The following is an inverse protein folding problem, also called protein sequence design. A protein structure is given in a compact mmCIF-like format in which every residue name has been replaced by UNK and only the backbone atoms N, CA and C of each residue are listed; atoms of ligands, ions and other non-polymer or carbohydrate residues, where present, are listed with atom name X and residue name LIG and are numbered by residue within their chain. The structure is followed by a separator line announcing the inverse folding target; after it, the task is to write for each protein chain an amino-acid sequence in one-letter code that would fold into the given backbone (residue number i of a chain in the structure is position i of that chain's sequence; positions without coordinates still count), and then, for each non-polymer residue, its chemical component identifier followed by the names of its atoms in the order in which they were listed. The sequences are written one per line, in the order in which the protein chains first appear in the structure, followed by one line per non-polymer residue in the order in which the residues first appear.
data_IF_576532348700
#
_entry.id   IF_576532348700
#
_cell.length_a   1.000
_cell.length_b   1.000
_cell.length_c   1.000
_cell.angle_alpha   90.00
_cell.angle_beta   90.00
_cell.angle_gamma   90.00
#
_symmetry.space_group_name_H-M   'P 1'
#
loop_
_entity.id
_entity.type
_entity.pdbx_description
1 polymer ?
#
# COMPACT_ATOMS: atom_id res chain seq x y z
N UNK A 1 60.86 3.80 1.38
CA UNK A 1 59.71 2.92 1.31
C UNK A 1 58.47 3.31 2.13
N UNK A 2 58.20 4.17 2.43
CA UNK A 2 57.18 4.98 3.04
C UNK A 2 55.34 5.29 2.09
N UNK A 3 55.94 5.66 1.46
CA UNK A 3 54.64 6.26 0.15
C UNK A 3 54.04 5.01 0.05
N UNK A 4 53.79 3.70 -0.37
CA UNK A 4 52.88 2.65 -0.81
C UNK A 4 52.06 2.04 0.33
N UNK A 5 52.60 1.98 1.90
CA UNK A 5 51.60 1.78 2.68
C UNK A 5 50.48 3.03 2.94
N UNK A 6 50.20 4.32 2.93
CA UNK A 6 49.51 4.81 2.62
C UNK A 6 48.47 5.24 1.49
N UNK A 7 49.34 4.31 0.51
CA UNK A 7 47.99 4.41 -0.58
C UNK A 7 47.29 3.16 -0.75
N UNK A 8 47.59 2.10 0.06
CA UNK A 8 47.43 0.65 -0.07
C UNK A 8 46.02 0.69 0.94
N UNK A 9 46.15 1.78 1.94
CA UNK A 9 44.96 2.15 3.19
C UNK A 9 43.92 3.46 2.73
N UNK A 10 44.39 3.77 1.93
CA UNK A 10 43.45 5.00 1.51
C UNK A 10 42.40 3.82 0.25
N UNK A 11 43.11 3.00 -0.44
CA UNK A 11 42.55 2.05 -1.71
C UNK A 11 41.41 1.29 -0.50
N UNK A 12 42.15 0.59 0.54
CA UNK A 12 41.16 -0.04 1.31
C UNK A 12 40.16 0.33 1.87
N UNK A 13 39.81 1.75 2.13
CA UNK A 13 38.80 2.37 3.14
C UNK A 13 38.38 3.06 1.66
N UNK A 14 38.62 3.23 0.44
CA UNK A 14 37.68 3.56 -0.87
C UNK A 14 36.81 1.69 -1.02
N UNK A 15 37.29 1.01 -0.64
CA UNK A 15 36.65 -0.35 -1.30
C UNK A 15 35.69 -0.47 0.06
N UNK A 16 35.48 -0.08 1.22
CA UNK A 16 34.87 -0.52 2.32
C UNK A 16 33.30 0.67 1.68
N UNK A 17 33.63 2.04 1.29
CA UNK A 17 32.70 3.04 1.09
C UNK A 17 31.92 2.32 -0.84
N UNK A 18 32.68 1.78 -1.49
CA UNK A 18 32.19 0.96 -3.03
C UNK A 18 31.86 0.27 -2.51
N UNK A 19 31.56 -0.61 -1.48
CA UNK A 19 31.00 -2.28 -1.84
C UNK A 19 29.49 -1.95 -1.77
N UNK A 20 28.91 -2.50 -3.09
CA UNK A 20 27.45 -2.49 -3.17
C UNK A 20 26.77 -3.25 -1.76
N UNK A 21 25.88 -2.25 -1.01
CA UNK A 21 25.28 -3.10 -0.23
C UNK A 21 24.88 -4.57 -0.13
N UNK A 22 26.03 -5.57 0.38
CA UNK A 22 25.66 -6.43 0.51
C UNK A 22 24.10 -6.88 1.54
N UNK A 23 23.28 -7.65 1.22
CA UNK A 23 22.15 -8.17 1.86
C UNK A 23 21.81 -7.69 3.26
N UNK A 24 21.41 -6.82 3.76
CA UNK A 24 21.17 -6.35 4.92
C UNK A 24 20.15 -7.03 5.62
N UNK A 25 19.86 -7.88 5.03
CA UNK A 25 18.47 -8.82 5.53
C UNK A 25 19.00 -8.76 7.21
N UNK A 26 19.74 -9.30 7.71
CA UNK A 26 20.24 -9.73 9.12
C UNK A 26 20.29 -8.53 9.70
N UNK A 27 20.56 -7.34 9.32
CA UNK A 27 20.43 -6.26 10.18
C UNK A 27 19.14 -5.44 10.53
N UNK A 28 18.12 -5.39 9.93
CA UNK A 28 17.00 -5.22 9.83
C UNK A 28 15.82 -5.85 10.67
N UNK A 29 16.36 -7.34 10.47
CA UNK A 29 15.48 -7.96 11.45
C UNK A 29 15.20 -7.24 12.87
N UNK A 30 16.23 -6.99 13.50
CA UNK A 30 15.82 -6.43 14.78
C UNK A 30 15.11 -5.11 15.20
N UNK A 31 14.85 -4.33 13.82
CA UNK A 31 13.80 -3.40 14.01
C UNK A 31 12.23 -3.69 13.44
N UNK A 32 12.27 -4.77 13.35
CA UNK A 32 10.64 -4.64 13.30
C UNK A 32 10.06 -6.25 13.22
N UNK A 33 9.10 -6.17 14.23
CA UNK A 33 8.48 -7.88 14.78
C UNK A 33 7.45 -7.95 13.69
N UNK A 34 7.92 -9.28 13.80
CA UNK A 34 7.22 -10.22 12.50
C UNK A 34 6.24 -11.40 13.47
N UNK A 35 4.59 -11.06 13.37
CA UNK A 35 4.63 -12.46 13.75
C UNK A 35 5.27 -13.76 13.38
N UNK A 36 4.75 -14.85 14.68
CA UNK A 36 5.63 -15.97 13.97
C UNK A 36 4.97 -16.69 12.54
N UNK A 37 3.68 -16.78 12.21
CA UNK A 37 3.50 -17.15 10.72
C UNK A 37 4.01 -16.59 9.83
N UNK A 38 3.98 -15.10 9.57
CA UNK A 38 4.55 -14.22 8.64
C UNK A 38 6.67 -14.24 8.63
N UNK A 39 6.99 -14.95 9.99
CA UNK A 39 8.18 -15.28 9.83
C UNK A 39 8.52 -16.77 9.19
N UNK A 40 7.23 -17.02 9.70
CA UNK A 40 7.74 -18.27 8.78
C UNK A 40 7.90 -18.85 7.52
N UNK A 41 6.35 -18.09 7.05
CA UNK A 41 6.04 -18.05 5.44
C UNK A 41 7.43 -17.28 4.81
N UNK A 42 7.66 -16.13 5.41
CA UNK A 42 8.47 -15.67 4.70
C UNK A 42 10.24 -16.73 4.66
N UNK A 43 10.24 -17.86 5.48
CA UNK A 43 11.19 -18.05 5.58
C UNK A 43 11.23 -20.02 4.85
N UNK A 44 10.06 -20.18 4.68
CA UNK A 44 10.00 -20.76 3.50
C UNK A 44 9.65 -21.05 2.33
N UNK A 45 9.14 -19.73 1.68
CA UNK A 45 9.12 -19.14 0.25
C UNK A 45 7.37 -19.24 0.12
N UNK A 46 6.60 -19.31 1.45
CA UNK A 46 5.08 -19.33 1.27
C UNK A 46 4.64 -18.00 0.86
N UNK A 47 3.20 -17.72 0.02
CA UNK A 47 3.04 -16.09 -0.37
C UNK A 47 2.57 -15.17 1.17
N UNK A 48 2.90 -14.06 0.95
CA UNK A 48 2.71 -13.07 1.91
C UNK A 48 2.06 -11.97 1.27
N UNK A 49 1.12 -11.94 1.91
CA UNK A 49 0.33 -10.26 1.47
C UNK A 49 0.23 -9.24 2.40
N UNK A 50 1.10 -8.18 2.55
CA UNK A 50 0.93 -6.76 3.08
C UNK A 50 -0.54 -6.61 3.05
N UNK A 51 -0.71 -5.82 4.48
CA UNK A 51 -2.19 -4.87 4.40
C UNK A 51 -1.85 -3.35 5.09
N UNK A 52 -2.95 -2.58 5.14
CA UNK A 52 -2.49 -1.15 5.65
C UNK A 52 -3.42 -1.48 6.96
N UNK A 53 -3.01 -0.63 8.06
CA UNK A 53 -3.81 -0.16 9.27
C UNK A 53 -4.75 1.10 9.23
N UNK A 54 -3.74 2.10 8.58
CA UNK A 54 -4.70 3.72 8.27
C UNK A 54 -6.28 3.70 8.00
N UNK A 55 -6.80 2.19 7.03
CA UNK A 55 -8.26 1.94 7.00
C UNK A 55 -8.85 1.64 8.50
N UNK A 56 -8.29 0.88 9.47
CA UNK A 56 -9.12 0.41 10.58
C UNK A 56 -8.93 1.64 11.68
N UNK A 57 -8.06 2.34 11.80
CA UNK A 57 -7.99 3.16 12.76
C UNK A 57 -8.44 4.89 11.97
N UNK A 58 -8.68 4.88 10.59
CA UNK A 58 -9.04 6.14 10.08
C UNK A 58 -9.67 5.89 8.39
N UNK A 59 -10.49 5.02 8.96
CA UNK A 59 -11.15 4.87 7.47
C UNK A 59 -12.74 4.19 7.54
N UNK A 60 -12.55 3.74 9.13
CA UNK A 60 -13.69 2.80 9.32
C UNK A 60 -14.00 3.41 10.87
N UNK A 61 -15.88 3.17 11.20
CA UNK A 61 -15.56 3.62 13.20
C UNK A 61 -15.86 2.07 13.04
N UNK A 62 -15.60 2.08 14.85
CA UNK A 62 -15.55 0.39 15.62
C UNK A 62 -16.79 0.23 15.49
N UNK A 63 -17.17 -1.22 16.04
CA UNK A 63 -16.71 -2.27 15.02
C UNK A 63 -16.06 -2.65 14.08
N UNK A 64 -16.88 -1.97 12.91
CA UNK A 64 -17.07 -2.30 11.74
C UNK A 64 -15.65 -2.25 10.98
N UNK A 65 -14.50 -1.50 11.56
CA UNK A 65 -13.14 -1.30 11.29
C UNK A 65 -12.42 -2.84 12.09
N UNK A 66 -12.91 -3.16 12.44
CA UNK A 66 -12.21 -4.47 13.23
C UNK A 66 -12.87 -6.00 12.56
N UNK A 67 -14.06 -6.10 12.45
CA UNK A 67 -14.79 -6.88 11.40
C UNK A 67 -14.13 -6.87 9.81
N UNK A 68 -14.19 -5.50 9.57
CA UNK A 68 -13.30 -5.88 7.81
C UNK A 68 -11.96 -5.87 7.96
N UNK A 69 -11.28 -5.83 8.99
CA UNK A 69 -9.90 -6.10 9.20
C UNK A 69 -9.69 -7.48 8.77
N UNK A 70 -10.55 -7.99 9.56
CA UNK A 70 -10.73 -9.68 9.88
C UNK A 70 -11.52 -10.13 8.75
N UNK A 71 -12.12 -9.93 8.08
CA UNK A 71 -12.34 -10.73 6.83
C UNK A 71 -11.79 -10.10 5.86
N UNK A 72 -11.17 -8.92 5.70
CA UNK A 72 -9.61 -9.13 4.65
C UNK A 72 -8.56 -10.03 4.88
N UNK A 73 -8.15 -10.30 6.57
CA UNK A 73 -7.40 -11.18 6.32
C UNK A 73 -7.44 -12.63 6.39
N UNK A 74 -8.99 -13.33 6.65
CA UNK A 74 -9.39 -14.49 6.47
C UNK A 74 -9.24 -15.06 5.11
N UNK A 75 -10.20 -13.87 3.87
CA UNK A 75 -10.02 -13.94 2.76
C UNK A 75 -8.52 -14.28 2.39
N UNK A 76 -7.36 -13.73 2.61
CA UNK A 76 -5.74 -13.68 2.66
C UNK A 76 -5.90 -15.22 2.32
N UNK A 77 -6.15 -15.59 3.68
CA UNK A 77 -5.88 -17.13 4.27
C UNK A 77 -6.51 -18.38 3.41
N UNK A 78 -7.95 -17.61 3.14
CA UNK A 78 -8.39 -18.69 1.92
C UNK A 78 -7.89 -18.67 0.66
N UNK A 79 -6.96 -18.18 0.07
CA UNK A 79 -6.58 -17.87 -0.77
C UNK A 79 -5.04 -18.30 -0.66
N UNK A 80 -4.56 -19.46 0.47
CA UNK A 80 -3.34 -19.82 0.10
C UNK A 80 -2.29 -18.59 0.67
N UNK A 81 -2.34 -17.43 1.26
CA UNK A 81 -1.51 -17.00 1.40
C UNK A 81 -1.23 -16.14 2.76
N UNK A 82 -0.22 -16.14 3.33
CA UNK A 82 -0.68 -15.34 4.87
C UNK A 82 -0.90 -13.37 5.01
N UNK A 83 -2.04 -13.70 5.08
CA UNK A 83 -1.91 -11.86 5.59
C UNK A 83 -0.99 -11.09 6.80
N UNK A 84 -0.26 -9.80 6.19
CA UNK A 84 0.75 -9.17 7.14
C UNK A 84 0.12 -7.99 7.16
N UNK A 85 -1.13 -7.66 8.36
CA UNK A 85 -1.28 -6.02 8.55
C UNK A 85 -0.15 -5.41 9.30
N UNK A 86 0.32 -4.23 8.94
CA UNK A 86 1.09 -3.48 9.16
C UNK A 86 1.02 -2.25 10.07
N UNK A 87 1.73 -2.17 11.39
CA UNK A 87 1.38 -0.83 11.92
C UNK A 87 2.40 -0.84 13.08
N UNK A 88 2.40 0.56 13.83
CA UNK A 88 3.89 0.56 14.90
C UNK A 88 2.36 0.73 16.42
N UNK A 89 3.34 -0.25 17.06
CA UNK A 89 2.52 -0.58 18.62
C UNK A 89 3.27 -0.02 19.81
N UNK A 90 3.33 0.74 20.74
CA UNK A 90 4.09 1.35 21.30
C UNK A 90 5.55 1.41 20.92
N UNK A 91 5.90 2.27 19.76
CA UNK A 91 7.18 2.58 18.93
C UNK A 91 7.91 1.05 18.42
N UNK A 92 7.11 0.10 18.10
CA UNK A 92 7.73 -1.59 17.54
C UNK A 92 7.16 -1.15 16.23
N UNK A 93 7.79 -0.80 15.27
CA UNK A 93 7.00 -1.97 14.12
C UNK A 93 6.90 -3.25 14.03
N UNK A 94 5.39 -3.15 13.58
CA UNK A 94 4.60 -4.76 13.14
C UNK A 94 4.26 -4.96 11.95
N UNK A 95 5.15 -6.12 11.36
CA UNK A 95 4.15 -6.80 10.30
C UNK A 95 3.55 -8.14 10.49
N UNK A 96 2.45 -8.47 10.84
CA UNK A 96 1.50 -9.56 11.08
C UNK A 96 1.10 -9.24 12.70
N UNK A 97 -0.33 -8.32 12.42
CA UNK A 97 -0.69 -8.30 13.85
C UNK A 97 -1.46 -9.62 14.84
N UNK A 98 -1.23 -9.81 15.56
CA UNK A 98 -1.75 -10.76 16.27
C UNK A 98 -3.65 -10.49 16.73
N UNK A 99 -4.06 -11.05 16.79
CA UNK A 99 -5.79 -10.76 16.84
C UNK A 99 -6.03 -9.71 18.11
N UNK A 100 -5.67 -9.66 19.15
CA UNK A 100 -5.23 -9.08 20.56
C UNK A 100 -4.94 -7.61 20.05
N UNK A 101 -3.76 -7.42 19.18
CA UNK A 101 -3.11 -6.22 18.60
C UNK A 101 -4.09 -5.79 17.71
N UNK A 102 -4.71 -6.42 16.86
CA UNK A 102 -5.57 -5.85 15.42
C UNK A 102 -7.06 -5.29 16.28
N UNK A 103 -7.48 -5.94 17.43
CA UNK A 103 -8.47 -5.53 18.26
C UNK A 103 -7.94 -4.13 19.13
N UNK A 104 -6.86 -4.06 19.88
CA UNK A 104 -6.03 -3.06 20.24
C UNK A 104 -6.40 -1.59 19.20
N UNK A 105 -5.36 -2.02 17.95
CA UNK A 105 -5.54 -0.76 17.01
C UNK A 105 -6.58 -0.22 16.72
N UNK A 106 -7.61 -0.91 16.43
CA UNK A 106 -9.18 -1.11 16.00
C UNK A 106 -9.79 -0.04 17.17
N UNK A 107 -9.71 -0.23 18.43
CA UNK A 107 -10.51 0.21 19.27
C UNK A 107 -9.58 1.29 19.89
N UNK A 108 -8.54 1.86 19.32
CA UNK A 108 -7.76 3.11 19.64
C UNK A 108 -8.24 4.29 18.46
N UNK A 109 -8.89 3.58 17.58
CA UNK A 109 -9.18 5.00 16.52
C UNK A 109 -8.44 5.56 16.14
N UNK A 110 -8.47 6.75 16.45
CA UNK A 110 -7.82 8.11 15.47
C UNK A 110 -7.06 7.97 16.55
N UNK A 111 -6.72 7.75 17.86
CA UNK A 111 -5.89 7.89 18.86
C UNK A 111 -4.27 7.12 18.09
N UNK A 112 -4.38 6.39 17.63
CA UNK A 112 -3.05 6.09 16.87
C UNK A 112 -2.72 7.15 15.62
N UNK A 113 -1.74 8.08 15.95
CA UNK A 113 -1.35 8.44 14.80
C UNK A 113 -1.51 7.90 12.91
N UNK A 114 -2.42 8.60 12.29
CA UNK A 114 -1.94 8.23 11.06
C UNK A 114 -0.34 8.30 10.83
N UNK A 115 -0.19 7.44 9.92
CA UNK A 115 1.95 7.60 10.24
C UNK A 115 1.89 7.26 8.84
N UNK A 116 2.75 8.42 7.71
CA UNK A 116 3.25 8.01 6.28
C UNK A 116 4.70 7.76 6.77
N UNK A 117 5.71 7.55 5.75
CA UNK A 117 7.32 7.31 5.80
C UNK A 117 7.50 8.09 6.33
N UNK A 118 7.19 9.57 6.33
CA UNK A 118 7.84 10.33 7.04
C UNK A 118 8.10 10.78 8.81
N UNK A 119 6.55 9.76 8.89
CA UNK A 119 6.06 10.12 10.38
C UNK A 119 6.89 8.60 11.15
N UNK A 120 7.17 7.74 10.66
CA UNK A 120 7.76 6.56 11.51
C UNK A 120 9.15 6.95 12.33
N UNK A 121 9.57 7.55 12.30
CA UNK A 121 10.58 8.03 13.18
C UNK A 121 10.35 9.08 14.68
N UNK A 122 9.27 9.81 13.99
CA UNK A 122 8.70 10.35 14.85
C UNK A 122 7.83 9.37 15.87
N UNK A 123 7.02 8.45 15.02
CA UNK A 123 6.44 7.57 16.07
C UNK A 123 6.90 6.27 16.79
N UNK A 124 8.25 5.90 15.92
CA UNK A 124 9.10 5.35 17.18
C UNK A 124 9.30 5.60 18.39
N UNK A 125 10.24 6.93 18.02
CA UNK A 125 10.91 7.88 19.00
C UNK A 125 10.20 7.79 20.04
N UNK A 126 8.95 8.07 20.09
CA UNK A 126 8.30 8.66 21.12
C UNK A 126 7.31 7.12 22.11
N UNK A 127 7.57 6.27 21.46
CA UNK A 127 7.03 5.05 21.48
C UNK A 127 5.87 4.99 21.35
N UNK A 128 4.96 5.65 20.25
CA UNK A 128 3.72 6.00 20.39
C UNK A 128 3.05 4.68 19.15
N UNK A 129 1.64 4.62 19.15
CA UNK A 129 0.85 3.84 18.31
C UNK A 129 0.86 4.46 16.97
N UNK A 130 0.88 4.25 15.49
CA UNK A 130 1.14 4.25 14.37
C UNK A 130 -0.41 3.53 13.64
N UNK A 131 -1.33 3.84 13.04
CA UNK A 131 -1.55 3.28 11.91
C UNK A 131 -1.13 3.68 10.58
N UNK A 132 -0.31 2.68 10.61
CA UNK A 132 0.41 3.07 8.83
C UNK A 132 -0.31 3.32 7.39
N UNK A 133 0.08 4.16 6.96
CA UNK A 133 -0.42 4.44 5.60
C UNK A 133 0.15 3.73 4.28
N UNK A 134 -0.69 3.79 3.07
CA UNK A 134 0.17 2.82 1.70
C UNK A 134 1.66 2.99 1.84
N UNK A 135 2.47 4.56 1.77
CA UNK A 135 3.43 4.72 1.71
C UNK A 135 4.39 4.14 3.06
N UNK A 136 4.13 3.73 4.32
CA UNK A 136 4.80 3.29 5.54
C UNK A 136 4.53 1.46 5.13
N UNK A 137 3.22 1.36 5.08
CA UNK A 137 2.99 -0.41 4.98
C UNK A 137 4.33 -0.85 4.04
N UNK A 138 4.52 -0.23 2.14
CA UNK A 138 5.33 -0.29 1.87
C UNK A 138 6.77 -0.49 2.45
N UNK A 139 7.21 0.57 2.97
CA UNK A 139 8.32 0.63 3.49
C UNK A 139 8.40 -0.10 4.56
N UNK A 140 8.02 -0.79 5.20
CA UNK A 140 7.80 -1.91 6.39
C UNK A 140 7.68 -3.06 5.35
N UNK A 141 6.88 -3.69 4.46
CA UNK A 141 6.82 -4.95 3.53
C UNK A 141 8.23 -4.94 2.58
N UNK A 142 8.73 -3.77 2.27
CA UNK A 142 10.08 -3.93 1.53
C UNK A 142 11.75 -4.25 2.37
N UNK A 143 10.97 -4.08 3.57
CA UNK A 143 12.12 -4.08 4.33
C UNK A 143 12.23 -5.27 5.02
N UNK A 144 10.91 -6.30 5.01
CA UNK A 144 11.15 -7.59 5.32
C UNK A 144 11.11 -8.59 4.46
N UNK A 145 10.79 -8.10 2.65
CA UNK A 145 10.81 -9.07 2.19
C UNK A 145 10.00 -9.26 1.46
N UNK A 146 8.44 -8.73 1.61
CA UNK A 146 6.92 -8.96 1.18
C UNK A 146 7.30 -7.83 0.10
N UNK A 147 6.68 -8.68 -1.61
CA UNK A 147 6.64 -8.29 -2.62
C UNK A 147 4.79 -7.52 -2.87
N UNK A 148 3.92 -8.03 -2.23
CA UNK A 148 2.41 -8.03 -2.97
C UNK A 148 1.66 -7.03 -1.26
N UNK A 149 1.21 -6.00 -1.73
CA UNK A 149 0.37 -5.01 -0.80
C UNK A 149 -0.94 -5.22 -1.37
N UNK A 150 -2.14 -5.09 -0.38
CA UNK A 150 -3.54 -4.69 -1.08
C UNK A 150 -4.20 -3.74 -0.33
N UNK A 151 -4.97 -2.88 -0.49
CA UNK A 151 -5.43 -1.85 -0.51
C UNK A 151 -6.77 -1.75 -1.21
N UNK A 152 -7.90 -0.35 -0.43
CA UNK A 152 -8.62 -0.15 -1.33
C UNK A 152 -8.29 0.90 -2.59
N UNK A 153 -7.35 1.85 -2.06
CA UNK A 153 -7.19 2.77 -3.19
C UNK A 153 -5.99 3.45 -2.57
N UNK A 154 -5.04 4.05 -3.24
CA UNK A 154 -3.73 4.92 -3.09
C UNK A 154 -4.12 6.18 -2.60
N UNK A 155 -3.63 6.75 -2.19
CA UNK A 155 -3.24 8.45 -2.51
C UNK A 155 -2.69 8.69 -3.41
N UNK A 156 -2.78 10.09 -3.67
CA UNK A 156 -2.59 10.55 -5.35
C UNK A 156 -2.46 12.34 -5.51
N UNK A 157 -2.38 12.35 -6.15
CA UNK A 157 -2.29 14.54 -6.22
C UNK A 157 -4.09 14.83 -6.03
N UNK A 158 -3.79 15.49 -5.29
CA UNK A 158 -5.09 15.85 -5.14
C UNK A 158 -5.89 17.12 -6.21
N UNK A 159 -7.08 17.29 -6.17
CA UNK A 159 -7.43 18.55 -6.90
C UNK A 159 -7.28 19.48 -6.81
N UNK A 160 -6.84 20.39 -7.99
CA UNK A 160 -6.18 21.98 -8.06
C UNK A 160 -4.01 21.50 -7.06
N UNK A 161 -3.82 20.41 -6.76
CA UNK A 161 -2.59 19.77 -6.68
C UNK A 161 -1.91 20.52 -7.42
N UNK A 162 -1.92 21.38 -8.81
CA UNK A 162 -0.71 22.19 -9.49
C UNK A 162 -0.65 23.63 -8.65
N UNK A 163 -1.44 23.89 -7.88
CA UNK A 163 -1.54 24.90 -6.95
C UNK A 163 -0.77 24.75 -5.72
N UNK A 164 -2.40 23.74 -5.00
CA UNK A 164 -1.78 23.51 -3.44
C UNK A 164 -0.59 22.85 -3.35
N UNK A 165 0.12 22.00 -4.14
CA UNK A 165 0.81 21.03 -4.12
C UNK A 165 0.94 20.20 -2.96
N UNK A 166 -0.20 19.75 -2.94
CA UNK A 166 -0.98 18.83 -2.10
C UNK A 166 -1.11 17.27 -2.48
N UNK A 167 -0.04 16.52 -2.64
CA UNK A 167 0.50 15.05 -3.57
C UNK A 167 0.72 14.38 -2.65
N UNK A 168 0.06 12.89 -2.37
CA UNK A 168 0.21 11.85 -1.11
C UNK A 168 2.01 11.72 -1.69
N UNK A 169 2.61 11.19 -0.41
CA UNK A 169 3.81 10.64 -0.37
C UNK A 169 3.82 8.95 -0.73
N UNK A 170 2.48 8.71 -0.92
CA UNK A 170 2.33 7.50 -1.53
C UNK A 170 2.59 7.16 -2.88
N UNK A 171 2.96 8.36 -3.96
CA UNK A 171 3.62 8.40 -4.98
C UNK A 171 4.51 8.38 -5.19
N UNK A 172 5.85 9.05 -4.52
CA UNK A 172 7.20 9.24 -4.17
C UNK A 172 7.44 7.58 -3.32
N UNK A 173 6.58 7.02 -2.45
CA UNK A 173 6.77 5.79 -2.11
C UNK A 173 6.94 4.54 -3.03
N UNK A 174 5.91 4.62 -3.98
CA UNK A 174 6.03 3.90 -5.33
C UNK A 174 6.89 3.89 -6.10
N UNK A 175 7.46 5.41 -6.16
CA UNK A 175 8.86 5.40 -6.96
C UNK A 175 9.68 4.73 -6.57
N UNK A 176 9.96 4.42 -5.23
CA UNK A 176 11.40 3.88 -4.64
C UNK A 176 11.50 2.83 -3.87
N UNK A 177 10.23 1.61 -4.27
CA UNK A 177 9.93 0.82 -3.09
C UNK A 177 9.69 -0.23 -3.74
N UNK A 178 9.90 -1.00 -4.29
CA UNK A 178 9.75 -2.81 -5.34
C UNK A 178 8.83 -3.44 -4.30
N UNK A 179 7.37 -2.92 -4.30
CA UNK A 179 6.38 -3.87 -3.70
C UNK A 179 5.34 -3.26 -4.74
N UNK A 180 4.21 -4.15 -5.30
CA UNK A 180 3.05 -3.92 -5.85
C UNK A 180 2.28 -3.99 -4.90
N UNK A 181 1.55 -2.91 -5.29
CA UNK A 181 -0.09 -2.15 -4.68
C UNK A 181 -0.94 -2.53 -5.72
N UNK A 182 -2.04 -3.55 -5.16
CA UNK A 182 -2.96 -4.06 -5.60
C UNK A 182 -4.68 -2.98 -4.82
N UNK A 183 -5.26 -2.39 -6.08
CA UNK A 183 -5.94 -1.23 -5.58
C UNK A 183 -7.19 -0.77 -6.43
N UNK A 184 -8.04 -0.49 -6.10
CA UNK A 184 -9.36 0.16 -6.85
C UNK A 184 -8.88 1.37 -7.84
N UNK A 185 -7.47 1.90 -7.90
CA UNK A 185 -6.99 2.84 -8.64
C UNK A 185 -6.91 3.63 -7.08
N UNK A 186 -6.63 5.15 -7.30
CA UNK A 186 -6.72 6.39 -6.39
C UNK A 186 -8.15 6.51 -5.93
N UNK A 187 -7.90 7.33 -4.49
CA UNK A 187 -9.58 7.18 -3.95
C UNK A 187 -10.20 8.48 -4.36
N UNK A 188 -11.72 8.45 -4.70
CA UNK A 188 -12.73 9.24 -5.63
C UNK A 188 -12.28 10.74 -5.50
N UNK A 189 -11.65 11.69 -4.73
CA UNK A 189 -11.65 12.33 -4.08
C UNK A 189 -10.10 13.31 -4.80
N UNK A 190 -9.44 12.53 -5.26
CA UNK A 190 -8.30 12.62 -6.17
C UNK A 190 -8.19 13.09 -7.48
N UNK A 191 -7.02 13.59 -8.23
CA UNK A 191 -7.05 13.87 -9.58
C UNK A 191 -6.11 12.68 -10.07
N UNK A 192 -7.27 11.65 -11.04
CA UNK A 192 -6.69 10.69 -11.46
C UNK A 192 -5.37 11.44 -12.50
N UNK A 193 -5.73 11.90 -13.77
CA UNK A 193 -4.87 12.69 -14.42
C UNK A 193 -3.43 13.11 -13.85
N UNK A 194 -3.23 14.07 -13.19
CA UNK A 194 -2.02 14.21 -12.50
C UNK A 194 -1.53 13.22 -11.50
N UNK A 195 -2.59 12.19 -11.32
CA UNK A 195 -1.45 11.05 -10.49
C UNK A 195 -1.25 10.42 -11.21
N UNK A 196 -1.51 10.12 -12.88
CA UNK A 196 -0.99 8.79 -13.90
C UNK A 196 0.04 9.78 -14.24
N UNK A 197 0.36 11.32 -14.47
CA UNK A 197 1.64 12.20 -14.85
C UNK A 197 2.84 11.98 -13.78
N UNK A 198 1.89 11.51 -12.35
CA UNK A 198 3.08 12.09 -11.57
C UNK A 198 3.66 10.48 -11.09
N UNK A 199 3.15 9.57 -11.27
CA UNK A 199 3.41 7.90 -11.05
C UNK A 199 4.37 7.74 -12.63
N UNK A 200 4.27 8.19 -13.69
CA UNK A 200 4.76 8.21 -14.97
C UNK A 200 6.79 9.13 -14.66
N UNK A 201 6.28 10.08 -14.45
CA UNK A 201 8.05 10.81 -13.92
C UNK A 201 7.83 10.00 -12.36
N UNK A 202 8.03 9.71 -11.92
CA UNK A 202 8.41 9.13 -10.80
C UNK A 202 8.74 7.07 -11.28
N UNK A 203 8.76 6.83 -12.52
CA UNK A 203 8.93 5.41 -13.19
C UNK A 203 7.73 4.38 -12.35
N UNK A 204 6.96 4.39 -12.26
CA UNK A 204 6.01 3.59 -11.49
C UNK A 204 5.33 2.79 -12.65
N UNK A 205 5.16 1.98 -12.94
CA UNK A 205 4.33 1.36 -13.71
C UNK A 205 3.15 0.68 -13.19
N UNK A 206 2.05 1.51 -14.25
CA UNK A 206 0.74 1.23 -13.74
C UNK A 206 0.22 0.37 -14.79
N UNK A 207 -0.46 -0.66 -14.27
CA UNK A 207 -1.34 -1.24 -15.34
C UNK A 207 -2.60 -1.41 -14.63
N UNK A 208 -3.50 -1.77 -15.50
CA UNK A 208 -5.16 -1.91 -15.48
C UNK A 208 -5.30 -3.79 -15.26
N UNK A 209 -6.18 -4.05 -14.55
CA UNK A 209 -6.64 -5.40 -14.82
C UNK A 209 -7.84 -5.77 -15.45
N UNK A 210 -7.72 -6.69 -16.81
CA UNK A 210 -8.63 -6.92 -17.59
C UNK A 210 -9.90 -5.72 -17.81
N UNK A 211 -9.04 -4.57 -18.24
CA UNK A 211 -9.44 -3.48 -18.66
C UNK A 211 -7.84 -2.26 -19.64
N UNK A 212 -8.55 -1.33 -20.19
CA UNK A 212 -7.07 -0.61 -20.97
C UNK A 212 -7.12 0.96 -20.02
N UNK A 213 -8.61 0.87 -19.17
CA UNK A 213 -8.93 2.79 -18.50
C UNK A 213 -8.38 1.94 -16.87
N UNK A 214 -8.03 2.98 -16.33
CA UNK A 214 -7.90 3.25 -15.14
C UNK A 214 -9.13 3.48 -14.12
N UNK A 215 -9.34 2.73 -13.45
CA UNK A 215 -10.61 2.58 -12.46
C UNK A 215 -10.49 3.85 -11.31
N UNK A 216 -11.69 4.47 -11.24
CA UNK A 216 -11.86 5.57 -10.60
C UNK A 216 -12.35 5.30 -9.04
N UNK A 217 -11.57 4.12 -8.36
CA UNK A 217 -12.35 3.49 -7.07
C UNK A 217 -13.91 3.22 -6.96
N UNK A 218 -14.59 4.29 -6.83
CA UNK A 218 -16.04 3.80 -6.78
C UNK A 218 -16.36 3.66 -7.98
N UNK A 219 -15.99 3.71 -9.06
CA UNK A 219 -16.65 3.51 -11.01
C UNK A 219 -15.58 2.66 -11.49
N UNK A 220 -15.89 2.09 -12.20
CA UNK A 220 -14.65 1.40 -13.07
C UNK A 220 -14.23 1.86 -13.94
N UNK A 221 -14.78 3.30 -14.46
CA UNK A 221 -14.45 4.18 -15.29
C UNK A 221 -13.75 5.62 -14.95
N UNK A 222 -12.98 5.60 -15.32
CA UNK A 222 -12.07 7.26 -15.16
C UNK A 222 -12.35 7.81 -16.32
N UNK A 223 -12.07 7.50 -17.50
CA UNK A 223 -11.96 8.29 -18.74
C UNK A 223 -10.63 8.40 -19.14
N UNK A 224 -9.48 8.00 -18.57
CA UNK A 224 -8.37 7.83 -18.24
C UNK A 224 -7.92 6.36 -18.91
N UNK A 225 -6.80 6.48 -19.66
CA UNK A 225 -5.75 5.16 -20.07
C UNK A 225 -4.90 5.10 -19.52
N UNK A 226 -4.57 3.67 -19.34
CA UNK A 226 -3.36 3.21 -18.80
C UNK A 226 -2.84 2.96 -20.15
N UNK A 227 -0.98 2.53 -20.13
CA UNK A 227 -0.58 1.60 -21.00
C UNK A 227 -0.33 0.42 -21.09
N UNK A 228 -0.88 -0.27 -19.60
CA UNK A 228 -0.46 -1.62 -19.80
C UNK A 228 -1.82 -2.27 -18.80
N UNK A 229 -1.88 -3.32 -19.70
CA UNK A 229 -2.72 -4.27 -19.12
C UNK A 229 -2.46 -5.49 -19.23
N UNK A 230 -2.89 -5.87 -18.08
CA UNK A 230 -2.98 -7.45 -17.46
C UNK A 230 -4.13 -7.90 -17.22
N UNK A 231 -4.25 -9.07 -17.83
CA UNK A 231 -6.46 -9.72 -18.05
C UNK A 231 -5.64 -11.31 -16.88
N UNK A 232 -5.11 -11.73 -16.16
CA UNK A 232 -4.76 -12.93 -15.17
C UNK A 232 -3.87 -12.49 -14.27
N UNK A 233 -4.08 -13.22 -13.27
CA UNK A 233 -3.05 -13.52 -12.07
C UNK A 233 -1.48 -13.46 -12.59
N UNK A 234 -1.38 -14.60 -13.55
CA UNK A 234 0.03 -14.68 -14.00
C UNK A 234 0.25 -13.72 -14.80
N UNK A 235 -0.24 -12.92 -15.88
CA UNK A 235 0.50 -11.81 -16.41
C UNK A 235 0.71 -10.24 -15.24
N UNK A 236 -0.02 -10.49 -14.07
CA UNK A 236 0.45 -9.68 -12.93
C UNK A 236 1.53 -10.05 -12.46
N UNK A 237 1.66 -11.50 -11.81
CA UNK A 237 3.22 -11.95 -11.15
C UNK A 237 4.14 -12.04 -12.25
N UNK A 238 4.36 -12.09 -13.40
CA UNK A 238 5.19 -12.13 -14.91
C UNK A 238 5.65 -10.59 -14.49
N UNK A 239 4.74 -9.60 -14.64
CA UNK A 239 5.11 -7.99 -14.38
C UNK A 239 5.94 -7.72 -12.99
N UNK A 240 5.61 -8.27 -11.96
CA UNK A 240 6.11 -7.93 -10.56
C UNK A 240 7.30 -8.82 -10.63
N UNK A 241 7.28 -9.99 -11.03
CA UNK A 241 8.55 -10.64 -10.87
C UNK A 241 9.55 -10.24 -12.04
N UNK A 242 8.90 -9.70 -13.21
CA UNK A 242 10.13 -8.60 -13.89
C UNK A 242 11.08 -7.36 -13.35
N UNK A 243 10.00 -6.65 -12.87
CA UNK A 243 10.38 -5.73 -12.14
C UNK A 243 11.77 -5.83 -10.67
N UNK A 244 11.23 -7.08 -10.14
CA UNK A 244 11.87 -7.41 -9.24
C UNK A 244 13.47 -8.09 -9.76
N UNK A 245 13.36 -8.90 -10.97
CA UNK A 245 14.71 -9.45 -11.36
C UNK A 245 15.50 -8.40 -11.98
N UNK A 246 14.98 -7.50 -12.66
CA UNK A 246 15.07 -6.55 -13.24
C UNK A 246 16.17 -5.13 -12.40
N UNK A 247 15.93 -5.52 -11.02
CA UNK A 247 15.96 -4.68 -10.03
C UNK A 247 15.92 -2.70 -10.06
N UNK A 248 14.58 -2.92 -10.72
CA UNK A 248 14.19 -1.22 -10.92
C UNK A 248 13.80 -0.67 -10.15
N UNK A 249 13.44 -0.86 -8.98
CA UNK A 249 13.89 -0.44 -7.57
C UNK A 249 12.60 0.39 -7.31
N UNK A 250 11.29 0.23 -8.44
CA UNK A 250 10.23 0.76 -7.90
C UNK A 250 9.29 0.05 -7.85
N UNK A 251 8.02 0.33 -6.85
CA UNK A 251 7.05 -0.57 -6.67
C UNK A 251 6.33 -0.48 -8.54
N UNK A 252 4.97 -0.96 -8.02
CA UNK A 252 4.55 -1.50 -9.46
C UNK A 252 2.28 -1.21 -8.78
N UNK A 253 1.78 0.02 -9.05
CA UNK A 253 0.76 -0.30 -9.75
C UNK A 253 -0.45 -0.80 -10.54
N UNK A 254 -1.26 -2.07 -9.95
CA UNK A 254 -2.25 -3.07 -10.32
C UNK A 254 -3.24 -2.06 -9.98
N UNK A 255 -4.08 -1.31 -11.17
CA UNK A 255 -5.44 -1.14 -10.55
C UNK A 255 -6.15 -1.88 -10.85
N UNK A 256 -7.20 -2.52 -10.25
CA UNK A 256 -8.78 -3.57 -10.39
C UNK A 256 -9.46 -2.42 -10.35
N UNK A 257 -10.57 -2.70 -11.40
CA UNK A 257 -11.99 -2.43 -11.37
C UNK A 257 -12.69 -3.17 -10.39
N UNK A 258 -13.84 -2.35 -10.02
CA UNK A 258 -15.01 -2.67 -9.36
C UNK A 258 -15.43 -3.43 -10.02
N UNK A 259 -15.97 -4.60 -8.88
CA UNK A 259 -17.16 -5.85 -9.42
C UNK A 259 -18.51 -5.21 -10.31
N UNK A 260 -18.75 -5.79 -11.54
CA UNK A 260 -20.11 -4.98 -12.11
C UNK A 260 -21.44 -4.60 -11.33
N UNK A 261 -21.21 -5.53 -10.41
CA UNK A 261 -22.95 -5.46 -9.34
C UNK A 261 -22.78 -4.52 -8.40
N UNK A 262 -21.71 -4.03 -8.69
CA UNK A 262 -21.37 -2.72 -7.27
C UNK A 262 -21.16 -1.36 -8.32
N UNK A 263 -20.73 -1.48 -9.60
CA UNK A 263 -20.73 -0.30 -10.47
C UNK A 263 -21.62 1.32 -10.50
N UNK A 264 -23.34 0.28 -9.81
CA UNK A 264 -24.50 1.24 -9.73
C UNK A 264 -24.22 1.65 -8.33
N UNK A 265 -23.95 1.22 -7.34
CA UNK A 265 -23.46 1.91 -5.47
C UNK A 265 -23.03 2.88 -6.08
N UNK A 266 -21.54 2.31 -6.35
CA UNK A 266 -20.47 2.79 -7.34
C UNK A 266 -20.61 4.39 -7.48
N UNK A 267 -21.72 4.49 -8.32
CA UNK A 267 -21.70 5.66 -9.27
C UNK A 267 -22.62 6.93 -8.65
N UNK A 268 -23.15 6.31 -7.59
CA UNK A 268 -24.11 7.39 -6.39
C UNK A 268 -23.35 7.64 -5.56
N UNK A 269 -22.17 7.34 -4.82
CA UNK A 269 -21.34 7.60 -4.07
C UNK A 269 -20.37 8.72 -4.76
N UNK A 270 -20.07 8.79 -5.97
CA UNK A 270 -19.14 9.28 -6.67
C UNK A 270 -19.51 10.83 -7.28
N UNK A 271 -21.53 10.38 -7.54
CA UNK A 271 -21.91 11.64 -7.81
C UNK A 271 -22.20 12.34 -6.31
N UNK A 272 -22.23 11.61 -5.51
CA UNK A 272 -21.60 12.75 -4.18
C UNK A 272 -21.12 12.91 -3.72
N UNK A 273 -19.66 12.48 -3.83
CA UNK A 273 -19.10 13.17 -3.55
C UNK A 273 -18.29 14.11 -4.67
N UNK A 274 -18.78 14.24 -5.74
CA UNK A 274 -18.63 15.35 -6.76
C UNK A 274 -19.12 16.51 -5.98
N UNK A 275 -20.47 16.24 -5.09
CA UNK A 275 -21.07 17.55 -4.51
C UNK A 275 -20.43 17.80 -3.59
N UNK A 276 -20.27 17.01 -2.86
CA UNK A 276 -19.71 17.25 -1.25
C UNK A 276 -18.34 18.29 -1.49
N UNK A 277 -17.50 18.32 -3.15
CA UNK A 277 -16.07 18.19 -3.38
C UNK A 277 -16.60 19.46 -4.46
N UNK A 278 -17.72 19.83 -4.73
CA UNK A 278 -17.99 21.63 -5.17
C UNK A 278 -18.23 22.08 -3.92
N UNK A 279 -19.04 21.99 -2.80
CA UNK A 279 -19.53 22.59 -1.46
C UNK A 279 -18.47 23.32 -1.16
N UNK A 280 -17.49 22.22 -0.72
CA UNK A 280 -16.18 22.51 0.02
C UNK A 280 -15.54 23.16 -0.55
N UNK A 281 -15.79 23.70 -2.21
CA UNK A 281 -15.08 24.88 -2.86
C UNK A 281 -15.72 25.90 -2.23
N UNK A 282 -16.72 26.15 -2.15
CA UNK A 282 -17.58 27.13 -1.84
C UNK A 282 -17.60 27.82 -0.17
N UNK A 283 -17.21 26.75 0.27
CA UNK A 283 -17.10 26.75 1.73
C UNK A 283 -15.92 26.43 2.42
N UNK A 284 -14.85 27.70 2.54
CA UNK A 284 -13.44 27.18 2.92
C UNK A 284 -13.36 26.62 4.67
N UNK A 285 -13.99 25.10 4.22
CA UNK A 285 -13.79 24.32 5.89
C UNK A 285 -13.67 22.86 5.46
N UNK A 286 -12.37 22.31 5.62
CA UNK A 286 -12.66 20.84 6.14
C UNK A 286 -13.51 20.15 5.90
N UNK A 287 -12.84 19.03 4.37
CA UNK A 287 -13.47 17.53 4.20
C UNK A 287 -12.79 16.94 5.85
N UNK A 288 -14.20 16.31 6.35
CA UNK A 288 -14.15 15.33 6.93
C UNK A 288 -14.68 13.44 6.68
N UNK A 289 -15.55 14.11 5.64
CA UNK A 289 -16.95 13.56 5.58
C UNK A 289 -17.12 11.93 4.79
N UNK A 290 -16.26 11.57 4.26
CA UNK A 290 -16.14 10.11 2.86
C UNK A 290 -16.18 9.31 3.67
N UNK A 291 -16.50 9.32 5.20
CA UNK A 291 -15.36 7.79 5.34
C UNK A 291 -16.62 6.90 5.35
N UNK A 292 -18.20 6.64 5.27
CA UNK A 292 -18.91 5.36 5.55
C UNK A 292 -18.86 4.57 4.70
N UNK A 293 -18.62 4.70 3.20
CA UNK A 293 -18.61 4.03 2.14
C UNK A 293 -17.28 3.19 1.65
N UNK A 294 -16.59 2.91 1.90
CA UNK A 294 -15.42 2.31 1.75
C UNK A 294 -15.47 1.08 2.56
N UNK A 295 -16.62 0.64 3.76
CA UNK A 295 -16.82 -0.56 4.23
C UNK A 295 -17.33 -1.81 3.48
N UNK A 296 -18.28 -1.68 2.30
CA UNK A 296 -18.83 -2.56 1.98
C UNK A 296 -17.74 -3.81 0.66
N UNK A 297 -16.51 -2.75 -0.40
CA UNK A 297 -16.19 -2.92 -0.73
C UNK A 297 -14.69 -3.86 -1.21
N UNK A 298 -14.05 -3.77 -0.06
CA UNK A 298 -12.85 -4.30 0.64
C UNK A 298 -13.34 -5.73 1.03
N UNK A 299 -14.51 -6.14 1.63
CA UNK A 299 -14.82 -7.23 1.90
C UNK A 299 -15.15 -8.22 0.65
N UNK A 300 -15.45 -7.84 -0.36
CA UNK A 300 -15.93 -8.50 -1.46
C UNK A 300 -14.63 -8.58 -2.76
N UNK A 301 -13.59 -7.22 -2.97
CA UNK A 301 -12.48 -7.89 -3.12
C UNK A 301 -11.98 -9.38 -3.05
N UNK A 302 -11.71 -9.64 -1.36
CA UNK A 302 -11.69 -10.04 -0.43
C UNK A 302 -12.03 -11.83 -1.58
N UNK A 303 -13.64 -11.32 -1.39
CA UNK A 303 -14.19 -12.94 -1.91
C UNK A 303 -14.37 -12.74 -3.19
N UNK A 304 -13.19 -12.39 -3.63
CA UNK A 304 -13.74 -12.56 -5.55
C UNK A 304 -12.09 -13.58 -5.94
N UNK A 305 -11.98 -13.83 -4.54
CA UNK A 305 -10.56 -15.42 -4.79
C UNK A 305 -11.41 -16.56 -4.82
N UNK A 306 -12.46 -16.82 -4.07
CA UNK A 306 -13.24 -17.85 -3.46
C UNK A 306 -14.35 -18.39 -4.98
N UNK A 307 -14.27 -18.19 -5.96
CA UNK A 307 -14.74 -18.96 -6.81
C UNK A 307 -13.97 -19.26 -8.17
N UNK A 308 -12.86 -20.22 -7.71
CA UNK A 308 -12.55 -21.34 -8.70
C UNK A 308 -12.81 -22.83 -7.99
N UNK A 309 -14.02 -23.39 -8.37
CA UNK A 309 -14.30 -24.71 -7.75
C UNK A 309 -13.74 -25.66 -8.88
N UNK A 310 -13.07 -26.36 -8.19
CA UNK A 310 -12.31 -27.41 -9.04
C UNK A 310 -13.75 -28.19 -9.35
N UNK A 311 -13.67 -28.40 -10.71
CA UNK A 311 -14.22 -29.77 -11.27
C UNK A 311 -13.70 -30.74 -11.98
N UNK A 312 -13.40 -31.92 -11.85
CA UNK A 312 -12.23 -32.78 -12.61
C UNK A 312 -11.58 -32.15 -13.10
#
# INVERSE_FOLDING_TARGET
MESSSSALSRLSNLQRHLQPPHSNSKIRQGLVKLSPEVAEALSTGHPVVALESTIISHGMPYPKNLETAKEVEAIVRENGAVPATVAILDGVPCVGLSMGELERLATLGTKAQKTARRDIAHVVANRGNGATTVSATMFFASMVGIHVFVTGGIGGVHRHGEQTMDISSDLTELGRTPVAVISAGVKSILDIPRTLEYLETQGVCVAAYNTNEFPAFFTERSGCKVHCRVDTPDDCARLIDANLKLKLGTGTLIAVPIPKEHSASGGLIESAIQIALREARLETSQLHFVFNFFLQFIIYFASSFTYMELDP
#
